data_IF_218212087319
#
_entry.id   IF_218212087319
#
_cell.length_a   1.000
_cell.length_b   1.000
_cell.length_c   1.000
_cell.angle_alpha   90.00
_cell.angle_beta   90.00
_cell.angle_gamma   90.00
#
_symmetry.space_group_name_H-M   'P 1'
#
loop_
_entity.id
_entity.type
_entity.pdbx_description
1 polymer ?
#
# COMPACT_ATOMS: atom_id res chain seq x y z
N UNK A 1 27.81 6.71 5.34
CA UNK A 1 27.90 5.80 3.84
C UNK A 1 29.26 4.39 4.49
N UNK A 2 27.97 3.71 3.92
CA UNK A 2 28.61 2.05 4.33
C UNK A 2 29.84 1.62 2.98
N UNK A 3 31.26 1.48 3.76
CA UNK A 3 32.12 0.90 2.82
C UNK A 3 31.83 -0.62 1.71
N UNK A 4 32.00 -0.57 0.91
CA UNK A 4 31.53 -1.72 -0.43
C UNK A 4 32.06 -3.38 0.71
N UNK A 5 33.38 -3.40 1.22
CA UNK A 5 34.00 -4.24 1.72
C UNK A 5 33.84 -4.60 3.39
N UNK A 6 33.06 -3.47 4.38
CA UNK A 6 32.42 -3.77 5.98
C UNK A 6 30.94 -4.59 5.48
N UNK A 7 31.38 -5.41 6.62
CA UNK A 7 29.49 -6.40 7.00
C UNK A 7 29.96 -6.24 8.32
N UNK A 8 28.70 -6.67 9.01
CA UNK A 8 28.61 -7.00 10.15
C UNK A 8 28.74 -8.63 10.74
N UNK A 9 29.17 -8.95 11.28
CA UNK A 9 28.70 -10.64 11.55
C UNK A 9 28.04 -10.68 13.05
N UNK A 10 27.62 -12.03 13.31
CA UNK A 10 27.48 -12.30 15.10
C UNK A 10 28.57 -13.27 15.10
N UNK A 11 28.64 -13.42 16.19
CA UNK A 11 29.43 -14.65 17.29
C UNK A 11 29.32 -14.61 18.12
N UNK A 12 28.74 -15.78 19.19
CA UNK A 12 28.02 -16.21 20.08
C UNK A 12 27.12 -15.07 21.05
N UNK A 13 26.11 -14.46 20.30
CA UNK A 13 24.91 -13.69 20.21
C UNK A 13 25.20 -12.20 19.71
N UNK A 14 26.89 -11.82 20.05
CA UNK A 14 27.32 -10.51 19.53
C UNK A 14 27.66 -9.83 18.41
N UNK A 15 26.84 -9.17 18.20
CA UNK A 15 27.74 -8.26 16.53
C UNK A 15 28.99 -7.70 16.28
N UNK A 16 29.71 -7.95 15.37
CA UNK A 16 30.73 -7.18 15.47
C UNK A 16 31.07 -6.91 13.72
N UNK A 17 31.75 -5.73 13.70
CA UNK A 17 32.17 -5.41 12.30
C UNK A 17 33.67 -6.03 11.84
N UNK A 18 33.42 -6.49 10.54
CA UNK A 18 34.46 -7.25 10.08
C UNK A 18 34.75 -6.86 8.28
N UNK A 19 36.08 -6.32 8.51
CA UNK A 19 36.66 -5.85 7.05
C UNK A 19 36.19 -7.27 5.99
N UNK A 20 36.09 -7.31 4.97
CA UNK A 20 36.42 -8.60 3.71
C UNK A 20 37.77 -7.58 2.66
N UNK A 21 38.14 -6.51 2.78
CA UNK A 21 39.30 -6.47 1.79
C UNK A 21 40.30 -7.11 1.68
N UNK A 22 40.62 -7.46 0.56
CA UNK A 22 41.67 -8.69 0.58
C UNK A 22 43.21 -8.44 1.52
N UNK A 23 43.72 -7.08 1.90
CA UNK A 23 44.49 -7.02 2.80
C UNK A 23 44.29 -6.78 4.30
N UNK A 24 43.06 -6.99 4.77
CA UNK A 24 42.90 -6.61 5.71
C UNK A 24 41.85 -8.26 6.41
N UNK A 25 41.09 -8.56 5.62
CA UNK A 25 40.22 -9.90 6.24
C UNK A 25 40.47 -9.72 7.60
N UNK A 26 39.55 -9.18 8.97
CA UNK A 26 39.59 -9.18 10.08
C UNK A 26 38.68 -8.41 10.82
N UNK A 27 38.41 -8.70 11.77
CA UNK A 27 37.40 -8.00 12.68
C UNK A 27 37.89 -6.50 13.11
N UNK A 28 37.64 -5.78 12.83
CA UNK A 28 37.92 -3.97 12.90
C UNK A 28 36.40 -2.94 13.84
N UNK A 29 37.50 -2.58 14.45
CA UNK A 29 36.59 -1.21 15.11
C UNK A 29 35.95 -0.58 14.23
N UNK A 30 35.13 0.04 14.17
CA UNK A 30 34.26 0.71 13.35
C UNK A 30 34.53 2.38 13.17
N UNK A 31 35.28 2.61 14.32
CA UNK A 31 36.43 3.95 14.57
C UNK A 31 37.34 3.84 13.53
N UNK A 32 37.86 2.82 13.60
CA UNK A 32 39.29 2.75 12.38
C UNK A 32 38.86 2.79 10.74
N UNK A 33 37.70 1.65 10.75
CA UNK A 33 36.81 1.83 9.70
C UNK A 33 36.82 3.27 9.06
N UNK A 34 36.36 4.52 9.60
CA UNK A 34 36.06 5.72 9.49
C UNK A 34 37.10 6.48 8.38
N UNK A 35 38.62 6.57 8.87
CA UNK A 35 39.50 6.62 8.54
C UNK A 35 40.60 5.79 7.83
N UNK A 36 40.08 4.86 7.16
CA UNK A 36 40.26 4.13 6.02
C UNK A 36 40.56 4.09 4.40
N UNK A 37 42.11 4.06 4.51
CA UNK A 37 42.29 4.98 2.84
C UNK A 37 41.66 4.02 1.75
N UNK A 38 41.90 2.80 2.36
CA UNK A 38 41.28 1.60 1.42
C UNK A 38 39.79 1.21 0.95
N UNK A 39 38.94 2.57 1.85
CA UNK A 39 37.20 2.53 1.86
C UNK A 39 37.16 2.64 0.21
N UNK A 40 36.02 1.83 0.01
CA UNK A 40 35.55 2.22 -1.14
C UNK A 40 34.18 2.06 -0.86
N UNK A 41 32.82 2.95 -1.49
CA UNK A 41 31.61 3.15 -1.04
C UNK A 41 31.12 2.40 -2.55
N UNK A 42 29.94 1.57 -1.56
CA UNK A 42 29.18 0.66 -2.22
C UNK A 42 28.39 1.44 -3.03
N UNK A 43 28.61 1.57 -4.32
CA UNK A 43 27.30 2.11 -5.45
C UNK A 43 26.23 1.74 -5.01
N UNK A 44 24.80 2.45 -4.33
CA UNK A 44 23.83 2.77 -4.00
C UNK A 44 23.03 2.35 -5.63
N UNK A 45 22.59 1.31 -5.63
CA UNK A 45 22.03 0.62 -6.44
C UNK A 45 20.79 0.82 -6.11
N UNK A 46 19.75 2.04 -7.12
CA UNK A 46 18.48 2.45 -6.67
C UNK A 46 17.70 0.96 -6.29
N UNK A 47 17.28 1.01 -5.37
CA UNK A 47 16.52 -0.26 -5.21
C UNK A 47 15.32 -0.02 -5.51
N UNK A 48 14.91 -1.24 -6.87
CA UNK A 48 13.85 -0.91 -7.23
C UNK A 48 12.55 -0.88 -6.56
N UNK A 49 12.00 -0.35 -6.48
CA UNK A 49 10.37 -0.07 -5.93
C UNK A 49 9.48 -0.47 -6.06
N UNK A 50 9.83 -2.30 -6.15
CA UNK A 50 8.82 -3.04 -6.39
C UNK A 50 7.49 -3.54 -5.59
N UNK A 51 6.67 -2.20 -5.52
CA UNK A 51 5.67 -2.34 -4.72
C UNK A 51 4.66 -4.14 -4.49
N UNK A 52 5.28 -4.17 -3.40
CA UNK A 52 3.96 -5.90 -3.61
C UNK A 52 2.91 -5.76 -4.07
N UNK A 53 2.60 -7.50 -4.86
CA UNK A 53 1.28 -7.51 -5.47
C UNK A 53 0.13 -6.82 -4.51
N UNK A 54 -0.01 -7.39 -3.20
CA UNK A 54 -1.34 -6.78 -2.94
C UNK A 54 -1.47 -5.43 -2.78
N UNK A 55 0.04 -4.33 -2.86
CA UNK A 55 -0.50 -2.97 -2.88
C UNK A 55 -0.61 -2.64 -4.00
N UNK A 56 -0.26 -3.35 -4.54
CA UNK A 56 -0.88 -2.86 -5.98
C UNK A 56 -2.31 -3.39 -6.59
N UNK A 57 -2.94 -4.39 -5.81
CA UNK A 57 -4.12 -4.92 -5.86
C UNK A 57 -5.37 -3.87 -5.65
N UNK A 58 -4.49 -3.40 -4.09
CA UNK A 58 -5.25 -2.24 -3.37
C UNK A 58 -5.40 -1.39 -3.40
N UNK A 59 -4.19 -0.86 -4.36
CA UNK A 59 -4.64 0.71 -4.90
C UNK A 59 -4.97 0.86 -5.89
N UNK A 60 -6.11 2.00 -5.54
CA UNK A 60 -7.09 2.46 -7.07
C UNK A 60 -6.65 3.16 -7.92
N UNK A 61 -6.87 2.44 -9.38
CA UNK A 61 -5.74 3.60 -10.38
C UNK A 61 -6.82 4.63 -10.84
N UNK A 62 -5.94 5.63 -11.38
CA UNK A 62 -6.78 6.65 -11.77
C UNK A 62 -8.12 6.41 -12.66
N UNK A 63 -7.50 5.32 -13.90
CA UNK A 63 -8.88 4.99 -14.35
C UNK A 63 -9.73 4.74 -13.88
N UNK A 64 -9.96 3.83 -12.84
CA UNK A 64 -10.94 3.48 -12.47
C UNK A 64 -11.68 4.99 -11.41
N UNK A 65 -10.80 5.77 -10.82
CA UNK A 65 -11.15 6.68 -9.86
C UNK A 65 -12.69 7.20 -10.89
N UNK A 66 -12.02 8.19 -12.37
CA UNK A 66 -12.62 8.43 -13.34
C UNK A 66 -13.81 7.37 -13.41
N UNK A 67 -13.99 6.06 -14.30
CA UNK A 67 -14.94 5.61 -14.17
C UNK A 67 -16.23 5.81 -12.83
N UNK A 68 -15.76 5.21 -11.70
CA UNK A 68 -16.16 5.08 -10.55
C UNK A 68 -16.98 7.11 -10.45
N UNK A 69 -16.28 7.85 -11.00
CA UNK A 69 -17.34 8.68 -10.75
C UNK A 69 -18.17 9.12 -11.67
N UNK A 70 -17.81 8.78 -12.80
CA UNK A 70 -19.16 8.81 -13.96
C UNK A 70 -19.90 8.18 -13.55
N UNK A 71 -20.03 7.15 -13.06
CA UNK A 71 -20.93 5.83 -12.44
C UNK A 71 -22.03 6.75 -11.52
N UNK A 72 -21.15 7.08 -10.48
CA UNK A 72 -21.56 7.94 -9.55
C UNK A 72 -22.81 8.90 -9.84
N UNK A 73 -22.16 9.84 -11.35
CA UNK A 73 -22.67 10.96 -11.62
C UNK A 73 -22.50 12.33 -10.72
N UNK A 74 -21.33 12.41 -10.56
CA UNK A 74 -20.23 13.21 -9.81
C UNK A 74 -20.34 13.71 -8.68
N UNK A 75 -21.51 12.44 -7.96
CA UNK A 75 -21.77 13.14 -6.85
C UNK A 75 -21.72 11.95 -5.38
N UNK A 76 -21.69 12.37 -4.35
CA UNK A 76 -21.58 11.48 -3.10
C UNK A 76 -22.91 10.29 -2.90
N UNK A 77 -22.77 9.05 -3.35
CA UNK A 77 -23.79 8.41 -2.86
C UNK A 77 -25.08 7.95 -1.91
N UNK A 78 -24.41 8.86 -1.08
CA UNK A 78 -25.07 9.02 0.63
C UNK A 78 -25.92 10.06 0.58
N UNK A 79 -25.15 11.47 -0.04
CA UNK A 79 -25.98 12.34 0.37
C UNK A 79 -26.22 13.50 -0.52
N UNK A 80 -25.46 12.75 -2.08
CA UNK A 80 -25.96 13.40 -3.41
C UNK A 80 -25.20 14.74 -3.51
N UNK A 81 -24.38 15.55 -2.39
CA UNK A 81 -23.35 16.70 -3.11
C UNK A 81 -22.86 16.43 -4.19
N UNK A 82 -22.56 17.41 -5.12
CA UNK A 82 -21.17 17.21 -6.01
C UNK A 82 -20.10 17.29 -5.41
N UNK A 83 -19.13 16.17 -6.14
CA UNK A 83 -18.43 16.43 -5.21
C UNK A 83 -16.58 15.94 -6.64
N UNK A 84 -15.46 16.34 -6.35
CA UNK A 84 -14.10 15.78 -7.13
C UNK A 84 -13.90 14.96 -7.28
N UNK A 85 -13.64 14.49 -8.40
CA UNK A 85 -13.06 13.16 -9.12
C UNK A 85 -11.80 12.15 -7.95
N UNK A 86 -11.59 13.03 -6.45
CA UNK A 86 -10.67 12.74 -5.72
C UNK A 86 -11.36 12.24 -4.73
N UNK A 87 -12.89 12.36 -4.40
CA UNK A 87 -13.88 11.47 -4.05
C UNK A 87 -14.33 10.19 -4.13
N UNK A 88 -13.87 9.60 -5.32
CA UNK A 88 -14.16 8.16 -5.93
C UNK A 88 -12.98 7.71 -5.46
N UNK A 89 -12.49 7.16 -3.81
CA UNK A 89 -11.78 6.65 -3.33
C UNK A 89 -12.15 5.79 -2.07
N UNK A 90 -13.62 5.70 -1.56
CA UNK A 90 -13.90 5.11 -0.62
C UNK A 90 -14.16 3.78 -0.86
N UNK A 91 -13.69 2.92 -0.11
CA UNK A 91 -13.53 1.53 -0.13
C UNK A 91 -14.58 1.09 0.64
N UNK A 92 -15.33 -0.18 0.09
CA UNK A 92 -16.02 -0.62 0.74
C UNK A 92 -16.15 -2.03 1.69
N UNK A 93 -14.71 -2.74 1.16
CA UNK A 93 -13.94 -3.44 1.90
C UNK A 93 -12.66 -3.04 1.82
N UNK A 94 -12.34 -2.19 3.14
CA UNK A 94 -11.13 -1.30 3.44
C UNK A 94 -10.05 -1.98 2.78
N UNK A 95 -8.88 -1.28 2.27
CA UNK A 95 -7.78 -1.72 1.63
C UNK A 95 -7.11 -2.43 2.53
N UNK A 96 -7.09 -2.18 4.46
CA UNK A 96 -6.13 -2.76 5.41
C UNK A 96 -6.98 -4.22 5.38
N UNK A 97 -8.07 -4.32 5.15
CA UNK A 97 -8.57 -6.15 5.33
C UNK A 97 -8.12 -6.18 4.04
N UNK A 98 -7.73 -5.90 2.89
CA UNK A 98 -7.17 -6.53 1.32
C UNK A 98 -8.17 -6.03 0.40
N UNK A 99 -8.77 -5.02 0.61
CA UNK A 99 -10.01 -4.76 -0.29
C UNK A 99 -9.60 -4.12 -1.82
N UNK A 100 -9.53 -4.88 -2.87
CA UNK A 100 -9.18 -4.40 -4.31
C UNK A 100 -9.80 -2.85 -4.35
N UNK A 101 -8.15 -2.88 -5.51
CA UNK A 101 -8.66 -0.91 -6.15
C UNK A 101 -9.54 -0.72 -7.03
N UNK A 102 -11.04 -2.00 -7.31
CA UNK A 102 -11.53 -2.41 -8.39
C UNK A 102 -12.91 -1.34 -8.35
N UNK A 103 -13.68 -1.06 -9.51
CA UNK A 103 -15.15 -0.63 -9.36
C UNK A 103 -16.19 -0.68 -8.79
N UNK A 104 -16.22 -2.13 -8.41
CA UNK A 104 -16.74 -2.93 -7.53
C UNK A 104 -16.86 -2.52 -5.74
N UNK A 105 -15.71 -2.60 -5.57
CA UNK A 105 -15.17 -2.17 -4.31
C UNK A 105 -14.92 -0.15 -3.98
N UNK A 106 -15.44 -0.06 -4.95
CA UNK A 106 -15.03 1.52 -4.94
C UNK A 106 -16.09 2.73 -5.46
N UNK A 107 -16.87 2.91 -4.33
CA UNK A 107 -17.80 4.24 -4.59
C UNK A 107 -16.95 5.98 -4.21
N UNK A 108 -17.80 6.93 -4.78
CA UNK A 108 -18.15 8.74 -4.35
C UNK A 108 -18.48 9.16 -3.38
N UNK A 109 -18.02 9.58 -2.24
CA UNK A 109 -18.38 10.04 -1.20
C UNK A 109 -17.76 11.40 -0.64
N UNK A 110 -18.43 12.40 -0.53
CA UNK A 110 -17.96 13.27 0.18
C UNK A 110 -17.16 13.01 1.91
N UNK A 111 -15.97 14.22 1.82
CA UNK A 111 -15.10 14.13 3.47
C UNK A 111 -15.81 13.61 4.73
N UNK A 112 -17.15 14.04 4.52
CA UNK A 112 -18.17 13.96 5.59
C UNK A 112 -18.97 12.55 5.98
N UNK A 113 -19.33 12.03 4.58
CA UNK A 113 -19.86 10.77 4.69
C UNK A 113 -18.88 9.74 4.61
N UNK A 114 -17.83 9.89 3.93
CA UNK A 114 -16.84 9.08 3.95
C UNK A 114 -16.26 8.81 5.27
N UNK A 115 -15.69 9.58 6.16
CA UNK A 115 -15.69 9.24 7.53
C UNK A 115 -16.94 8.37 8.63
N UNK A 116 -17.99 9.39 8.15
CA UNK A 116 -19.23 8.17 8.92
C UNK A 116 -19.33 7.01 8.29
N UNK A 117 -19.19 6.83 6.74
CA UNK A 117 -18.84 5.24 6.66
C UNK A 117 -17.72 4.76 7.40
N UNK A 118 -16.75 4.92 7.59
CA UNK A 118 -15.67 4.15 8.00
C UNK A 118 -15.44 4.42 9.76
N UNK A 119 -15.50 5.31 10.24
CA UNK A 119 -15.80 5.51 11.71
C UNK A 119 -16.97 5.97 11.79
N UNK A 120 -17.90 6.17 11.70
CA UNK A 120 -19.10 6.77 12.53
C UNK A 120 -20.10 5.79 13.24
N UNK A 121 -21.00 7.00 13.78
CA UNK A 121 -22.00 6.05 14.56
C UNK A 121 -22.61 5.32 13.58
N UNK A 122 -22.43 6.13 12.61
CA UNK A 122 -24.31 4.98 11.44
C UNK A 122 -23.32 4.18 10.77
N UNK A 123 -21.89 3.89 11.22
CA UNK A 123 -20.86 3.26 10.03
C UNK A 123 -21.56 1.57 9.48
N UNK A 124 -22.34 1.08 10.51
CA UNK A 124 -23.29 -0.44 10.13
C UNK A 124 -24.29 0.31 8.70
N UNK A 125 -24.82 1.03 9.22
CA UNK A 125 -25.98 1.83 8.16
C UNK A 125 -25.20 2.28 7.02
N UNK A 126 -24.52 2.52 6.87
CA UNK A 126 -23.89 3.28 5.94
C UNK A 126 -23.47 2.49 5.15
N UNK A 127 -22.58 1.23 5.35
CA UNK A 127 -21.23 0.26 5.11
C UNK A 127 -23.35 -1.00 4.19
N UNK A 128 -23.95 -0.89 4.72
CA UNK A 128 -25.09 -1.76 4.32
C UNK A 128 -25.70 -0.91 2.99
N UNK A 129 -25.96 0.23 2.94
CA UNK A 129 -26.19 1.29 2.03
C UNK A 129 -25.57 1.02 0.91
N UNK A 130 -24.09 1.05 1.18
CA UNK A 130 -22.97 1.15 0.25
C UNK A 130 -22.89 -0.23 -0.62
N UNK A 131 -23.08 -1.10 -0.06
CA UNK A 131 -23.25 -2.92 -0.77
C UNK A 131 -24.82 -2.74 -1.35
N UNK A 132 -25.73 -2.36 -0.73
CA UNK A 132 -26.86 -2.07 -2.10
C UNK A 132 -26.95 -1.19 -3.25
N UNK A 133 -26.03 -0.95 -2.99
CA UNK A 133 -25.94 0.48 -4.27
C UNK A 133 -24.92 -0.36 -4.74
N UNK A 134 -23.90 -0.87 -4.78
CA UNK A 134 -23.14 -1.14 -5.30
C UNK A 134 -23.58 -3.05 -6.32
N UNK A 135 -24.46 -3.55 -5.30
CA UNK A 135 -25.16 -4.84 -6.17
C UNK A 135 -25.83 -4.51 -6.76
N UNK A 136 -26.97 -3.24 -6.79
CA UNK A 136 -27.46 -2.51 -7.43
C UNK A 136 -26.57 -2.56 -9.25
N UNK A 137 -25.72 -2.02 -9.19
CA UNK A 137 -24.65 -1.77 -10.34
C UNK A 137 -23.97 -2.92 -11.07
N UNK A 138 -23.86 -3.82 -10.40
CA UNK A 138 -22.66 -4.98 -10.94
C UNK A 138 -23.73 -6.21 -10.84
N UNK A 139 -24.18 -6.87 -11.62
CA UNK A 139 -24.32 -8.48 -11.84
C UNK A 139 -23.51 -8.89 -11.08
N UNK A 140 -24.10 -9.71 -10.31
CA UNK A 140 -23.63 -11.35 -9.59
C UNK A 140 -22.28 -10.19 -8.54
N UNK A 141 -22.61 -9.51 -8.15
CA UNK A 141 -21.63 -8.72 -7.02
C UNK A 141 -21.73 -9.42 -5.56
N UNK A 142 -20.31 -9.44 -5.25
CA UNK A 142 -20.46 -10.75 -4.57
C UNK A 142 -18.68 -10.19 -3.33
N UNK A 143 -18.99 -9.99 -2.02
CA UNK A 143 -17.70 -9.28 -1.26
C UNK A 143 -16.70 -10.28 -0.97
N UNK A 144 -17.24 -11.67 -1.22
CA UNK A 144 -15.70 -12.38 -1.01
C UNK A 144 -15.13 -12.01 -2.50
N UNK A 145 -15.57 -11.53 -3.78
CA UNK A 145 -14.80 -11.14 -4.83
C UNK A 145 -14.14 -9.67 -4.53
N UNK A 146 -14.13 -8.82 -3.82
CA UNK A 146 -13.78 -8.07 -3.44
C UNK A 146 -12.05 -7.90 -3.01
N UNK A 147 -12.18 -8.65 -2.05
CA UNK A 147 -10.87 -8.85 -1.80
C UNK A 147 -9.55 -9.58 -2.17
N UNK A 148 -8.26 -9.46 -2.04
CA UNK A 148 -7.63 -9.48 -2.86
C UNK A 148 -6.59 -10.75 -1.91
N UNK A 149 -7.20 -11.69 -2.85
CA UNK A 149 -6.61 -13.51 -2.69
C UNK A 149 -5.77 -13.55 -3.58
N UNK A 150 -4.09 -14.00 -2.76
CA UNK A 150 -2.99 -14.15 -3.38
C UNK A 150 -2.84 -15.82 -3.96
N UNK A 151 -3.58 -16.71 -3.68
CA UNK A 151 -4.00 -17.95 -4.16
C UNK A 151 -5.33 -18.16 -5.15
N UNK A 152 -5.82 -17.49 -5.28
CA UNK A 152 -7.05 -17.03 -6.50
C UNK A 152 -6.46 -16.96 -7.68
N UNK A 153 -6.26 -17.80 -8.51
CA UNK A 153 -5.94 -18.34 -9.88
C UNK A 153 -7.05 -17.23 -10.72
N UNK A 154 -6.28 -16.49 -11.65
CA UNK A 154 -6.90 -15.92 -12.55
C UNK A 154 -7.80 -16.40 -14.04
#
# INVERSE_FOLDING_TARGET
>A
MNCKYSTTRSKNYKKYFYCRHPSIKSEIDYSKCKFCTLKEYKEQKPIPNKKKARTIATSIPKSVKERVWERDRHQCIFCHKNVPVECACCHEIRRSQGGMGIEENIFTACNECHKEHDEGVSQLEMQEKAREYLASKYPNWKIENLIYNKYKEV
#
